data_IF_628983130828
#
_entry.id   IF_628983130828
#
_cell.length_a   1.000
_cell.length_b   1.000
_cell.length_c   1.000
_cell.angle_alpha   90.00
_cell.angle_beta   90.00
_cell.angle_gamma   90.00
#
_symmetry.space_group_name_H-M   'P 1'
#
loop_
_entity.id
_entity.type
_entity.pdbx_description
1 polymer ?
#
# COMPACT_ATOMS: atom_id res chain seq x y z
N UNK A 1 31.58 8.92 -40.27
CA UNK A 1 31.00 7.45 -40.46
C UNK A 1 31.32 7.12 -39.13
N UNK A 2 31.82 7.13 -38.17
CA UNK A 2 31.86 7.08 -36.53
C UNK A 2 30.95 7.97 -35.74
N UNK A 3 30.18 8.50 -35.62
CA UNK A 3 29.67 9.55 -34.33
C UNK A 3 28.31 8.53 -34.28
N UNK A 4 28.02 8.10 -35.34
CA UNK A 4 26.78 7.50 -34.81
C UNK A 4 26.54 6.40 -34.35
N UNK A 5 27.47 5.39 -33.75
CA UNK A 5 27.91 4.34 -33.21
C UNK A 5 28.01 4.28 -31.63
N UNK A 6 28.48 5.63 -31.02
CA UNK A 6 28.83 5.84 -29.89
C UNK A 6 27.26 5.91 -28.78
N UNK A 7 25.92 6.94 -29.40
CA UNK A 7 25.35 6.90 -28.86
C UNK A 7 23.89 5.80 -28.24
N UNK A 8 23.96 4.64 -29.61
CA UNK A 8 23.22 3.34 -29.38
C UNK A 8 24.00 2.87 -27.88
N UNK A 9 25.39 2.67 -28.30
CA UNK A 9 25.78 1.93 -27.20
C UNK A 9 25.47 2.54 -25.38
N UNK A 10 24.97 3.70 -25.67
CA UNK A 10 24.72 4.34 -24.34
C UNK A 10 23.46 4.01 -24.08
N UNK A 11 22.68 4.35 -24.94
CA UNK A 11 21.19 3.54 -24.38
C UNK A 11 21.29 2.36 -23.98
N UNK A 12 21.73 1.61 -24.69
CA UNK A 12 21.57 0.02 -24.26
C UNK A 12 21.96 -0.33 -22.80
N UNK A 13 22.91 0.52 -22.74
CA UNK A 13 23.95 0.62 -21.40
C UNK A 13 23.14 0.94 -20.06
N UNK A 14 22.10 2.10 -20.48
CA UNK A 14 21.16 2.25 -19.64
C UNK A 14 20.16 1.90 -19.48
N UNK A 15 19.60 1.19 -20.23
CA UNK A 15 18.56 0.24 -20.12
C UNK A 15 19.01 -1.44 -19.52
N UNK A 16 20.53 -1.69 -19.51
CA UNK A 16 20.83 -3.03 -18.99
C UNK A 16 21.35 -2.55 -17.63
N UNK A 17 21.76 -1.75 -16.87
CA UNK A 17 21.78 -0.83 -15.63
C UNK A 17 20.10 -0.70 -15.13
N UNK A 18 19.07 -0.71 -15.15
CA UNK A 18 18.06 -0.43 -15.21
C UNK A 18 17.71 -1.98 -15.01
N UNK A 19 17.26 -2.80 -16.00
CA UNK A 19 16.95 -4.36 -16.30
C UNK A 19 17.77 -4.84 -15.00
N UNK A 20 18.94 -4.83 -14.76
CA UNK A 20 19.95 -5.60 -13.87
C UNK A 20 19.13 -5.06 -12.03
N UNK A 21 19.04 -3.50 -12.14
CA UNK A 21 18.69 -3.40 -10.92
C UNK A 21 17.22 -3.60 -10.63
N UNK A 22 16.33 -3.86 -11.78
CA UNK A 22 15.08 -4.41 -11.52
C UNK A 22 15.03 -5.98 -11.00
N UNK A 23 15.74 -6.61 -11.60
CA UNK A 23 16.41 -8.00 -11.23
C UNK A 23 16.95 -8.02 -9.71
N UNK A 24 17.34 -7.28 -8.79
CA UNK A 24 17.87 -7.11 -7.48
C UNK A 24 16.57 -7.47 -7.03
N UNK A 25 15.40 -6.31 -7.39
CA UNK A 25 14.58 -5.96 -6.42
C UNK A 25 13.95 -7.56 -5.76
N UNK A 26 13.93 -8.84 -6.76
CA UNK A 26 13.05 -10.06 -6.98
C UNK A 26 13.35 -10.92 -5.25
N UNK A 27 14.41 -10.33 -4.48
CA UNK A 27 14.90 -10.71 -3.18
C UNK A 27 14.59 -10.26 -2.52
N UNK A 28 13.94 -9.17 -1.36
CA UNK A 28 13.90 -8.87 -0.27
C UNK A 28 12.49 -8.86 0.28
N UNK A 29 11.31 -9.78 0.39
CA UNK A 29 10.55 -10.00 0.77
C UNK A 29 10.27 -10.86 1.74
N UNK A 30 10.79 -11.32 2.99
CA UNK A 30 10.27 -11.99 3.66
C UNK A 30 9.19 -11.88 4.64
N UNK A 31 8.26 -12.51 4.96
CA UNK A 31 7.25 -12.49 5.71
C UNK A 31 7.21 -11.82 6.95
N UNK A 32 7.93 -11.46 7.42
CA UNK A 32 7.82 -10.34 8.76
C UNK A 32 7.06 -10.08 9.22
N UNK A 33 5.61 -9.71 8.13
CA UNK A 33 4.67 -8.70 9.02
C UNK A 33 3.69 -9.78 8.46
N UNK A 34 2.91 -9.52 9.36
CA UNK A 34 1.17 -10.16 8.93
C UNK A 34 0.12 -9.34 9.15
N UNK A 35 0.32 -8.07 9.49
CA UNK A 35 -1.18 -7.27 9.02
C UNK A 35 -0.25 -5.61 8.55
N UNK A 36 -0.69 -4.58 7.85
CA UNK A 36 -1.00 -3.40 7.77
C UNK A 36 -1.65 -2.71 8.31
N UNK A 37 -1.09 -1.55 8.89
CA UNK A 37 -1.78 -0.49 9.26
C UNK A 37 -1.44 0.61 8.54
N UNK A 38 -2.84 1.14 7.93
CA UNK A 38 -2.33 2.60 7.06
C UNK A 38 -3.04 3.92 8.15
N UNK A 39 -2.47 4.92 7.88
CA UNK A 39 -2.58 6.42 8.45
C UNK A 39 -2.79 7.33 7.20
N UNK A 40 -3.24 8.23 6.93
CA UNK A 40 -3.33 9.83 6.39
C UNK A 40 -4.83 10.06 6.29
N UNK A 41 -4.86 10.49 5.21
CA UNK A 41 -6.13 11.39 4.55
C UNK A 41 -6.94 10.71 3.94
N UNK A 42 -7.63 11.43 2.84
CA UNK A 42 -8.44 10.83 2.15
C UNK A 42 -7.72 9.37 0.93
N UNK A 43 -6.48 9.74 0.31
CA UNK A 43 -5.41 8.79 -0.43
C UNK A 43 -5.72 7.60 0.33
N UNK A 44 -6.04 7.58 1.85
CA UNK A 44 -5.58 6.47 2.50
C UNK A 44 -6.85 5.81 3.11
N UNK A 45 -8.12 6.42 2.78
CA UNK A 45 -9.23 6.45 3.81
C UNK A 45 -10.06 5.79 2.22
N UNK A 46 -10.23 4.18 3.34
CA UNK A 46 -11.70 3.12 2.50
C UNK A 46 -13.17 3.34 2.88
N UNK A 47 -13.09 4.33 3.19
CA UNK A 47 -14.80 4.81 3.56
C UNK A 47 -15.23 5.21 5.54
N UNK A 48 -14.19 5.52 5.77
CA UNK A 48 -14.01 6.11 7.44
C UNK A 48 -14.74 7.39 6.99
N UNK A 49 -14.96 8.40 6.00
CA UNK A 49 -15.52 9.90 6.15
C UNK A 49 -17.08 9.27 6.58
N UNK A 50 -17.70 8.22 6.05
CA UNK A 50 -19.21 8.07 6.20
C UNK A 50 -19.34 8.36 7.35
N UNK A 51 -18.53 8.05 8.70
CA UNK A 51 -19.01 7.82 9.95
C UNK A 51 -18.37 9.48 10.70
N UNK A 52 -17.34 10.20 10.21
CA UNK A 52 -16.98 11.30 10.93
C UNK A 52 -17.56 12.41 9.83
N UNK A 53 -18.08 12.92 8.59
CA UNK A 53 -18.66 13.21 8.11
C UNK A 53 -19.81 13.04 7.41
N UNK A 54 -20.77 12.52 7.17
CA UNK A 54 -22.15 12.30 5.89
C UNK A 54 -22.16 12.95 4.97
N UNK A 55 -21.91 14.23 5.61
CA UNK A 55 -22.04 15.24 4.03
C UNK A 55 -20.93 15.67 2.68
N UNK A 56 -19.61 14.41 3.48
CA UNK A 56 -18.78 14.66 2.59
C UNK A 56 -18.81 14.87 1.20
N UNK A 57 -18.41 15.07 0.30
CA UNK A 57 -18.41 15.37 -0.74
C UNK A 57 -17.95 13.71 -1.68
N UNK A 58 -17.01 12.65 -1.22
CA UNK A 58 -16.59 11.79 -1.50
C UNK A 58 -17.56 10.63 -1.13
N UNK A 59 -19.00 10.84 -0.87
CA UNK A 59 -19.80 10.04 -0.50
C UNK A 59 -20.82 9.95 -2.00
N UNK A 60 -20.51 10.69 -2.89
CA UNK A 60 -21.28 10.68 -3.73
C UNK A 60 -20.30 11.02 -5.18
N UNK A 61 -21.69 10.68 -6.19
CA UNK A 61 -20.68 10.76 -7.81
C UNK A 61 -19.58 12.24 -7.66
N UNK A 62 -18.78 11.83 -8.81
CA UNK A 62 -17.98 10.77 -8.87
C UNK A 62 -17.18 9.41 -8.76
N UNK A 63 -17.07 9.81 -7.25
CA UNK A 63 -16.40 8.76 -6.63
C UNK A 63 -17.10 7.85 -6.53
N UNK A 64 -16.10 6.65 -6.77
CA UNK A 64 -16.21 5.00 -6.82
C UNK A 64 -17.07 4.52 -8.13
N UNK A 65 -17.46 5.29 -9.35
CA UNK A 65 -18.37 5.45 -9.75
C UNK A 65 -17.39 4.00 -11.61
N UNK A 66 -16.27 4.02 -11.42
CA UNK A 66 -15.60 3.44 -12.74
C UNK A 66 -15.14 1.56 -11.75
N UNK A 67 -15.00 1.84 -10.95
CA UNK A 67 -14.38 0.53 -10.42
C UNK A 67 -15.55 -0.12 -9.62
N UNK A 68 -16.10 0.60 -8.53
CA UNK A 68 -17.35 -0.32 -7.74
C UNK A 68 -18.53 0.16 -8.30
N UNK A 69 -18.57 0.94 -9.17
CA UNK A 69 -19.88 0.80 -10.02
C UNK A 69 -21.29 2.25 -8.59
N UNK A 70 -20.67 2.31 -7.57
CA UNK A 70 -21.35 3.15 -6.37
C UNK A 70 -20.12 3.77 -5.57
N UNK A 71 -20.76 4.81 -5.10
CA UNK A 71 -19.91 5.09 -3.39
C UNK A 71 -19.85 4.85 -2.74
N UNK A 72 -18.15 4.53 -2.25
CA UNK A 72 -17.77 3.87 -1.24
C UNK A 72 -17.34 4.60 -0.01
N UNK A 73 -17.39 6.07 -0.27
CA UNK A 73 -16.88 7.26 0.97
C UNK A 73 -14.95 6.95 0.52
N UNK A 74 -15.01 6.60 -0.38
CA UNK A 74 -13.27 6.70 -0.82
C UNK A 74 -13.49 8.06 -1.92
N UNK A 75 -11.91 8.89 -1.64
CA UNK A 75 -12.17 10.37 -2.54
C UNK A 75 -11.17 9.75 -3.73
N UNK A 76 -11.75 8.71 -4.27
CA UNK A 76 -11.52 7.93 -5.43
C UNK A 76 -12.30 7.64 -6.72
N UNK A 77 -12.36 7.64 -7.51
CA UNK A 77 -13.40 6.76 -8.56
C UNK A 77 -12.62 5.40 -8.66
N UNK A 78 -11.94 4.90 -8.50
CA UNK A 78 -11.35 3.57 -8.31
C UNK A 78 -10.89 3.15 -7.41
N UNK A 79 -9.72 2.09 -7.42
CA UNK A 79 -9.04 1.55 -6.51
C UNK A 79 -7.86 2.50 -5.65
N UNK A 80 -7.52 2.52 -4.06
CA UNK A 80 -6.31 3.55 -3.82
C UNK A 80 -5.40 2.53 -3.78
N UNK A 81 -4.28 3.02 -3.64
CA UNK A 81 -3.02 2.13 -3.84
C UNK A 81 -3.26 1.20 -2.47
N UNK A 82 -3.84 1.43 -1.62
CA UNK A 82 -4.28 0.27 -0.47
C UNK A 82 -4.45 -0.94 -0.93
N UNK A 83 -5.67 -1.11 -1.93
CA UNK A 83 -5.92 -1.85 -2.64
C UNK A 83 -5.17 -2.92 -2.96
N UNK A 84 -4.34 -2.08 -3.77
CA UNK A 84 -2.95 -3.11 -4.71
C UNK A 84 -2.23 -3.61 -3.51
N UNK A 85 -1.83 -2.91 -2.54
CA UNK A 85 -0.86 -3.15 -1.38
C UNK A 85 -1.50 -4.71 -0.59
N UNK A 86 -3.14 -4.59 -0.14
CA UNK A 86 -3.62 -5.34 0.33
C UNK A 86 -4.08 -6.88 -0.57
N UNK A 87 -4.03 -6.51 -2.02
CA UNK A 87 -4.38 -7.76 -3.02
C UNK A 87 -2.84 -8.53 -2.57
N UNK A 88 -1.80 -7.61 -2.83
CA UNK A 88 -0.21 -8.33 -2.66
C UNK A 88 0.08 -9.32 -1.69
N UNK A 89 -0.62 -8.56 -0.45
CA UNK A 89 -0.66 -9.65 0.84
C UNK A 89 -1.70 -10.50 0.76
N UNK A 90 -2.20 -10.37 0.52
CA UNK A 90 -3.45 -11.51 0.66
C UNK A 90 -2.93 -12.69 -0.38
N UNK A 91 -2.39 -12.59 -1.40
CA UNK A 91 -1.80 -13.74 -2.28
C UNK A 91 -0.14 -14.39 -1.35
N UNK A 92 0.39 -13.84 -0.51
CA UNK A 92 1.27 -13.83 0.04
C UNK A 92 0.54 -14.77 1.66
N UNK A 93 -0.65 -14.86 2.14
CA UNK A 93 -1.50 -15.67 2.96
C UNK A 93 -1.45 -14.44 4.14
N UNK A 94 -1.39 -13.37 3.66
CA UNK A 94 -1.71 -12.06 5.01
C UNK A 94 -3.09 -11.67 4.71
N UNK A 95 -3.94 -11.98 5.22
CA UNK A 95 -5.25 -12.27 5.14
C UNK A 95 -6.55 -10.91 5.55
N UNK A 96 -5.82 -10.45 6.83
CA UNK A 96 -6.42 -9.45 8.18
C UNK A 96 -6.16 -8.14 7.38
N UNK A 97 -6.85 -7.73 6.46
CA UNK A 97 -7.05 -6.19 5.91
C UNK A 97 -8.03 -5.99 6.73
N UNK A 98 -8.36 -5.41 7.94
CA UNK A 98 -9.59 -4.61 8.32
C UNK A 98 -9.18 -3.15 8.14
N UNK A 99 -9.94 -3.00 6.99
CA UNK A 99 -9.93 -1.30 6.49
C UNK A 99 -11.11 -0.21 7.04
N UNK A 100 -11.74 -0.82 8.42
CA UNK A 100 -13.34 0.11 8.29
C UNK A 100 -13.68 0.75 9.45
N UNK A 101 -12.36 1.50 10.11
CA UNK A 101 -12.34 2.11 11.52
C UNK A 101 -11.58 3.47 11.50
N UNK A 102 -12.48 4.35 12.04
CA UNK A 102 -11.80 5.80 11.79
C UNK A 102 -10.49 6.08 12.04
N UNK A 103 -9.76 7.40 11.71
CA UNK A 103 -8.42 7.48 12.12
C UNK A 103 -8.23 7.81 13.70
N UNK A 104 -9.37 7.85 14.66
CA UNK A 104 -9.53 8.45 16.08
C UNK A 104 -9.23 6.74 16.30
N UNK A 105 -9.78 5.92 16.38
CA UNK A 105 -10.22 4.11 16.41
C UNK A 105 -8.77 3.28 15.77
N UNK A 106 -8.20 3.93 14.75
CA UNK A 106 -7.41 3.12 14.29
C UNK A 106 -5.70 3.40 15.18
N UNK A 107 -5.62 5.38 15.66
CA UNK A 107 -4.58 5.77 16.52
C UNK A 107 -4.75 5.11 17.97
N UNK A 108 -5.71 4.46 18.15
CA UNK A 108 -6.42 4.43 19.92
C UNK A 108 -6.25 2.67 19.76
N UNK A 109 -6.33 1.80 18.31
CA UNK A 109 -5.72 0.78 18.18
C UNK A 109 -4.38 0.19 18.36
N UNK A 110 -4.00 1.41 17.40
CA UNK A 110 -2.30 1.08 17.55
C UNK A 110 -2.13 1.77 18.67
N UNK A 111 -1.97 2.67 19.23
CA UNK A 111 -1.77 3.02 20.68
C UNK A 111 -1.69 1.66 21.93
N UNK A 112 -3.02 0.61 21.44
CA UNK A 112 -3.28 -0.71 22.25
C UNK A 112 -2.56 -1.46 21.76
N UNK A 113 -1.65 -1.87 20.43
CA UNK A 113 -1.47 -2.88 19.98
C UNK A 113 0.38 -2.51 19.89
N UNK A 114 0.47 -1.31 20.46
CA UNK A 114 2.25 -0.69 20.09
C UNK A 114 3.05 -1.69 21.39
N UNK A 115 2.30 -1.97 22.71
CA UNK A 115 3.22 -3.26 23.54
C UNK A 115 3.20 -4.49 22.84
N UNK A 116 2.43 -5.02 22.62
CA UNK A 116 2.54 -6.18 21.73
C UNK A 116 3.91 -6.25 20.32
N UNK A 117 3.86 -5.09 19.86
CA UNK A 117 4.69 -4.99 18.61
C UNK A 117 5.94 -4.85 19.02
N UNK A 118 6.29 -4.40 20.11
CA UNK A 118 7.51 -3.92 20.32
C UNK A 118 8.68 -4.94 21.42
N UNK A 119 7.22 -6.09 21.67
CA UNK A 119 8.00 -7.09 22.54
C UNK A 119 7.93 -7.94 21.46
N UNK A 120 7.36 -8.38 20.42
CA UNK A 120 8.01 -9.33 19.12
C UNK A 120 9.31 -8.89 18.69
N UNK A 121 10.26 -8.05 18.74
CA UNK A 121 11.67 -7.81 18.43
C UNK A 121 12.41 -8.90 19.22
N UNK A 122 11.78 -9.35 20.31
CA UNK A 122 13.03 -10.18 20.81
C UNK A 122 12.34 -11.66 20.22
N UNK A 123 11.31 -11.62 19.70
CA UNK A 123 11.09 -13.27 19.24
C UNK A 123 11.79 -13.68 17.72
N UNK A 124 12.42 -12.39 16.80
CA UNK A 124 13.30 -12.27 15.14
C UNK A 124 14.54 -12.81 16.11
N UNK A 125 15.01 -12.58 16.81
CA UNK A 125 16.07 -12.88 17.20
C UNK A 125 16.70 -13.83 17.83
N UNK A 126 16.01 -14.89 18.24
CA UNK A 126 15.71 -16.12 19.11
C UNK A 126 15.65 -16.99 17.67
N UNK A 127 15.35 -17.07 16.51
CA UNK A 127 15.05 -18.27 15.76
C UNK A 127 17.10 -17.99 14.54
N UNK A 128 18.26 -17.54 15.03
CA UNK A 128 19.20 -17.70 14.36
C UNK A 128 19.98 -18.69 14.97
#
# INVERSE_FOLDING_TARGET
MAQHCSSVFSMKLQLIEVFLSLATIKGVFGNCYTSIFSFGDSLTDTGNIYFTDPTHHCLFPPYGESYFTHPTGRCCDGRLVLDFTGEQMSLRGIDNVSTNDSLSVQLDWFKKILPSLCNTSSVLNSTQ
#
